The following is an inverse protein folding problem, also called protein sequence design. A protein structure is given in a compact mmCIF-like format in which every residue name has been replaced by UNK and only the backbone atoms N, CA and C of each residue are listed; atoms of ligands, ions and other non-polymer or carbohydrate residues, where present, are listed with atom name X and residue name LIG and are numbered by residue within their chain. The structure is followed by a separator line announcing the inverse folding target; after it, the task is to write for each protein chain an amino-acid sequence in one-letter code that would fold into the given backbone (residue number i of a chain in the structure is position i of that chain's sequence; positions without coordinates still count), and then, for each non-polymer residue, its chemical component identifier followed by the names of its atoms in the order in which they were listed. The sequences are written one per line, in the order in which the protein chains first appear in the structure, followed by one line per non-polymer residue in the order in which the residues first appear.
data_IF_358775840106
#
_entry.id   IF_358775840106
#
_cell.length_a   1.000
_cell.length_b   1.000
_cell.length_c   1.000
_cell.angle_alpha   90.00
_cell.angle_beta   90.00
_cell.angle_gamma   90.00
#
_symmetry.space_group_name_H-M   'P 1'
#
loop_
_entity.id
_entity.type
_entity.pdbx_description
1 polymer ?
#
# COMPACT_ATOMS: atom_id res chain seq x y z
N UNK A 1 -25.35 -13.18 39.28
CA UNK A 1 -24.75 -13.99 38.77
C UNK A 1 -23.44 -12.64 38.48
N UNK A 2 -22.64 -12.86 38.32
CA UNK A 2 -20.83 -12.55 38.52
C UNK A 2 -20.93 -13.35 36.84
N UNK A 3 -20.86 -12.36 35.94
CA UNK A 3 -20.58 -12.83 34.71
C UNK A 3 -19.19 -13.25 34.94
N UNK A 4 -18.90 -15.14 34.34
CA UNK A 4 -17.82 -15.23 34.16
C UNK A 4 -16.70 -14.21 33.39
N UNK A 5 -15.94 -13.15 33.65
CA UNK A 5 -14.83 -12.36 32.94
C UNK A 5 -14.45 -13.36 31.54
N UNK A 6 -14.34 -13.51 30.76
CA UNK A 6 -13.93 -14.14 29.73
C UNK A 6 -12.31 -13.85 29.41
N UNK A 7 -11.48 -14.93 29.49
CA UNK A 7 -9.97 -14.49 29.80
C UNK A 7 -9.68 -13.35 28.10
N UNK A 8 -8.65 -12.95 28.66
CA UNK A 8 -8.05 -11.82 27.63
C UNK A 8 -7.57 -12.19 26.56
N UNK A 9 -7.81 -11.76 24.85
CA UNK A 9 -7.40 -12.10 24.10
C UNK A 9 -5.75 -11.10 24.15
N UNK A 10 -4.47 -12.07 24.31
CA UNK A 10 -3.21 -12.18 24.32
C UNK A 10 -2.56 -11.45 22.40
N UNK A 11 -2.34 -9.99 22.58
CA UNK A 11 -2.14 -9.62 20.88
C UNK A 11 -0.63 -9.30 21.23
N UNK A 12 0.42 -9.24 20.88
CA UNK A 12 1.64 -9.09 20.60
C UNK A 12 1.59 -8.30 19.52
N UNK A 13 2.00 -7.29 19.62
CA UNK A 13 1.99 -6.32 19.00
C UNK A 13 4.00 -6.16 18.30
N UNK A 14 4.72 -6.17 17.30
CA UNK A 14 5.87 -6.27 16.70
C UNK A 14 6.41 -5.34 16.11
N UNK A 15 7.12 -4.70 16.59
CA UNK A 15 7.87 -3.72 15.87
C UNK A 15 9.54 -4.40 15.39
N UNK A 16 9.16 -4.97 14.29
CA UNK A 16 10.99 -5.29 13.88
C UNK A 16 11.95 -4.36 13.55
N UNK A 17 12.10 -3.22 13.66
CA UNK A 17 12.95 -2.17 13.71
C UNK A 17 13.49 -1.56 15.53
N UNK A 18 14.58 -1.35 15.49
CA UNK A 18 15.08 -1.09 16.92
C UNK A 18 14.74 0.19 17.93
N UNK A 19 13.58 1.22 17.07
CA UNK A 19 13.03 2.07 17.64
C UNK A 19 12.08 1.81 18.52
N UNK A 20 12.38 2.05 19.90
CA UNK A 20 11.54 2.07 20.65
C UNK A 20 10.55 3.26 20.63
N UNK A 21 11.00 4.24 19.99
CA UNK A 21 10.23 5.50 19.97
C UNK A 21 8.34 4.61 18.84
N UNK A 22 9.13 4.11 18.14
CA UNK A 22 7.97 3.66 17.14
C UNK A 22 7.12 2.43 17.37
N UNK A 23 7.73 1.62 18.50
CA UNK A 23 6.83 0.93 19.24
C UNK A 23 6.24 1.75 20.28
N UNK A 24 6.32 2.78 20.80
CA UNK A 24 5.96 3.61 22.00
C UNK A 24 4.66 4.34 21.35
N UNK A 25 4.65 4.94 19.77
CA UNK A 25 3.55 5.46 19.24
C UNK A 25 2.49 4.50 18.98
N UNK A 26 2.84 3.37 18.82
CA UNK A 26 1.85 2.59 18.71
C UNK A 26 1.02 1.89 19.83
N UNK A 27 1.19 2.22 20.75
CA UNK A 27 0.43 1.55 21.82
C UNK A 27 -0.76 2.85 22.14
N UNK A 28 -1.19 4.14 22.22
CA UNK A 28 -1.89 4.98 22.38
C UNK A 28 -2.79 4.48 21.11
N UNK A 29 -2.78 4.20 19.90
CA UNK A 29 -3.63 4.01 18.86
C UNK A 29 -4.51 2.81 19.53
N UNK A 30 -3.37 1.47 19.46
CA UNK A 30 -4.09 -0.12 19.80
C UNK A 30 -5.02 0.11 21.31
N UNK A 31 -4.39 1.12 21.56
CA UNK A 31 -5.23 1.43 23.01
C UNK A 31 -6.54 2.20 22.90
N UNK A 32 -6.49 2.90 22.15
CA UNK A 32 -7.55 3.73 21.42
C UNK A 32 -8.52 3.16 21.06
N UNK A 33 -8.39 1.92 20.05
CA UNK A 33 -9.43 0.70 19.34
C UNK A 33 -10.48 0.54 20.84
N UNK A 34 -10.45 0.64 22.37
CA UNK A 34 -11.33 -0.26 22.86
C UNK A 34 -11.65 -1.25 23.02
N UNK A 35 -11.12 -2.23 22.01
CA UNK A 35 -11.48 -3.59 22.18
C UNK A 35 -11.53 -4.51 23.85
N UNK A 36 -13.24 -4.83 23.81
CA UNK A 36 -13.05 -5.31 25.43
C UNK A 36 -12.21 -6.31 25.46
N UNK A 37 -11.58 -6.63 26.88
CA UNK A 37 -10.35 -7.97 27.00
C UNK A 37 -9.62 -8.54 26.40
N UNK A 38 -8.97 -7.18 25.94
CA UNK A 38 -7.45 -7.45 25.29
C UNK A 38 -6.65 -6.95 26.07
N UNK A 39 -5.17 -7.81 26.42
CA UNK A 39 -4.39 -7.01 26.38
C UNK A 39 -2.91 -7.52 25.37
N UNK A 40 -2.72 -6.32 25.43
CA UNK A 40 -1.67 -6.12 24.77
C UNK A 40 -0.09 -5.73 24.99
N UNK A 41 0.86 -6.55 24.34
CA UNK A 41 2.29 -6.66 24.60
C UNK A 41 2.69 -6.08 22.84
N UNK A 42 4.27 -5.82 23.73
CA UNK A 42 4.93 -4.87 22.57
C UNK A 42 6.33 -5.67 22.07
N UNK A 43 6.99 -5.52 21.64
CA UNK A 43 8.15 -6.52 21.10
C UNK A 43 8.97 -5.30 19.73
N UNK A 44 9.88 -5.01 20.55
CA UNK A 44 10.75 -4.00 19.75
C UNK A 44 11.84 -4.77 19.40
N UNK A 45 12.92 -4.86 17.99
CA UNK A 45 13.86 -5.73 17.76
C UNK A 45 15.23 -5.45 18.81
N UNK A 46 15.60 -6.62 19.10
CA UNK A 46 17.18 -6.57 20.28
C UNK A 46 18.06 -5.83 18.99
N UNK A 47 18.88 -5.43 20.19
CA UNK A 47 20.17 -4.77 19.33
C UNK A 47 21.79 -5.34 20.04
N UNK A 48 22.37 -5.63 18.56
CA UNK A 48 21.80 -4.98 17.27
C UNK A 48 21.43 -4.92 16.29
N UNK A 49 20.61 -4.53 15.76
CA UNK A 49 19.23 -5.10 15.04
C UNK A 49 19.46 -4.15 13.59
N UNK A 50 17.79 -3.68 13.28
CA UNK A 50 18.18 -2.56 11.76
C UNK A 50 17.48 -1.18 12.35
N UNK A 51 17.75 -0.72 12.24
CA UNK A 51 16.99 0.81 13.07
C UNK A 51 16.15 1.50 12.43
N UNK A 52 16.28 0.84 11.10
CA UNK A 52 14.50 1.54 10.12
C UNK A 52 14.62 0.90 8.56
N UNK A 53 13.45 0.30 9.17
CA UNK A 53 13.59 -0.82 7.76
C UNK A 53 13.06 -0.15 6.29
N UNK A 54 14.26 -0.10 5.68
CA UNK A 54 13.77 0.59 4.18
C UNK A 54 13.90 0.38 2.69
N UNK A 55 14.04 -1.49 2.97
CA UNK A 55 13.96 -2.26 2.01
C UNK A 55 13.29 -3.29 2.04
N UNK A 56 13.12 -4.57 1.07
CA UNK A 56 12.92 -6.05 1.41
C UNK A 56 13.98 -6.51 1.86
N UNK A 57 15.54 -6.23 1.64
CA UNK A 57 16.20 -6.81 2.15
C UNK A 57 17.12 -6.30 3.63
N UNK A 58 16.22 -5.21 4.29
CA UNK A 58 16.16 -4.87 5.67
C UNK A 58 15.13 -5.35 6.33
N UNK A 59 14.01 -5.94 5.57
CA UNK A 59 13.53 -6.25 5.94
C UNK A 59 13.42 -8.25 6.35
N UNK A 60 14.00 -8.73 5.30
CA UNK A 60 14.68 -10.06 5.21
C UNK A 60 15.58 -10.25 6.85
N UNK A 61 16.41 -9.02 6.58
CA UNK A 61 17.81 -9.25 8.21
C UNK A 61 16.62 -9.24 9.38
N UNK A 62 16.20 -8.36 9.63
CA UNK A 62 15.22 -7.92 10.95
C UNK A 62 14.40 -9.26 10.87
N UNK A 63 14.08 -9.69 10.33
CA UNK A 63 13.55 -11.51 10.33
C UNK A 63 14.20 -12.14 11.14
N UNK A 64 15.49 -12.34 10.35
CA UNK A 64 16.32 -13.23 11.19
C UNK A 64 16.84 -13.29 12.15
N UNK A 65 16.61 -11.22 12.92
CA UNK A 65 17.41 -10.92 13.91
C UNK A 65 16.15 -11.25 15.46
N UNK A 66 14.70 -10.90 14.81
CA UNK A 66 13.89 -10.79 15.47
C UNK A 66 13.31 -11.79 15.81
N UNK A 67 13.63 -13.44 15.09
CA UNK A 67 12.29 -14.75 15.13
C UNK A 67 13.21 -15.29 16.22
N UNK A 68 14.61 -15.65 16.73
CA UNK A 68 14.79 -16.13 18.22
C UNK A 68 14.46 -15.79 19.22
N UNK A 69 14.47 -14.15 19.08
CA UNK A 69 14.00 -13.54 20.56
C UNK A 69 11.77 -13.60 20.49
N UNK A 70 11.69 -13.60 19.71
CA UNK A 70 9.92 -14.07 19.43
C UNK A 70 9.71 -15.35 19.44
N UNK A 71 10.31 -16.44 19.42
CA UNK A 71 10.20 -18.01 19.65
C UNK A 71 9.87 -17.93 20.99
N UNK A 72 10.48 -17.86 22.16
CA UNK A 72 9.75 -17.36 23.28
C UNK A 72 8.57 -17.19 23.73
N UNK A 73 8.13 -16.28 22.98
CA UNK A 73 7.05 -15.29 23.62
C UNK A 73 5.80 -15.79 22.75
N UNK A 74 5.92 -16.69 21.34
CA UNK A 74 4.84 -17.59 21.10
C UNK A 74 3.98 -17.82 21.96
N UNK A 75 4.24 -19.23 22.88
CA UNK A 75 3.35 -19.58 23.50
C UNK A 75 2.86 -19.10 24.79
N UNK A 76 2.85 -17.89 24.74
CA UNK A 76 2.30 -16.68 25.73
C UNK A 76 1.04 -15.80 25.23
N UNK A 77 0.97 -15.63 24.06
CA UNK A 77 0.03 -14.72 23.44
C UNK A 77 -0.63 -15.98 22.15
N UNK A 78 -2.07 -15.12 22.13
CA UNK A 78 -2.74 -15.88 21.25
C UNK A 78 -2.68 -15.24 19.71
N UNK A 79 -2.66 -13.65 19.76
CA UNK A 79 -2.32 -13.55 18.06
C UNK A 79 -0.71 -12.27 17.81
N UNK A 80 -0.54 -11.97 16.53
CA UNK A 80 0.38 -11.65 16.29
C UNK A 80 0.44 -10.72 15.30
N UNK A 81 0.85 -9.10 15.73
CA UNK A 81 0.70 -8.34 14.49
C UNK A 81 2.46 -7.83 13.73
N UNK A 82 2.64 -7.92 12.72
CA UNK A 82 3.57 -7.77 12.49
C UNK A 82 3.91 -5.96 11.89
N UNK A 83 4.59 -4.85 12.81
CA UNK A 83 4.00 -3.68 12.94
C UNK A 83 4.99 -3.02 11.69
N UNK A 84 5.38 -3.60 10.28
CA UNK A 84 6.28 -3.25 9.38
C UNK A 84 5.39 -3.14 8.21
N UNK A 85 5.50 -1.99 7.53
CA UNK A 85 4.59 -1.83 5.95
C UNK A 85 5.53 -2.64 4.55
N UNK A 86 5.63 -3.96 4.88
CA UNK A 86 5.92 -4.71 3.92
C UNK A 86 5.73 -6.24 3.92
N UNK A 87 5.48 -6.71 2.70
CA UNK A 87 5.88 -8.42 2.83
C UNK A 87 7.01 -8.73 3.61
N UNK A 88 6.71 -8.84 5.06
CA UNK A 88 7.78 -8.47 5.88
C UNK A 88 7.64 -10.31 6.13
N UNK A 89 9.29 -10.97 5.78
CA UNK A 89 9.17 -12.31 6.67
C UNK A 89 8.99 -12.99 7.62
N UNK A 90 8.71 -12.07 8.53
CA UNK A 90 8.45 -12.69 10.18
C UNK A 90 6.67 -12.85 10.64
N UNK A 91 6.13 -12.66 8.87
CA UNK A 91 4.92 -13.50 9.25
C UNK A 91 4.73 -14.42 8.84
N UNK A 92 5.51 -15.19 8.11
CA UNK A 92 5.39 -16.64 7.61
C UNK A 92 5.74 -17.58 8.48
N UNK A 93 7.29 -16.94 8.86
CA UNK A 93 7.83 -17.63 9.93
C UNK A 93 7.14 -17.70 10.96
N UNK A 94 6.72 -16.64 12.05
CA UNK A 94 5.79 -17.00 13.39
C UNK A 94 4.31 -17.99 12.42
N UNK A 95 3.44 -18.00 11.62
CA UNK A 95 2.83 -18.89 11.22
C UNK A 95 3.17 -19.84 11.19
N UNK A 96 4.51 -20.31 10.94
CA UNK A 96 5.11 -21.61 10.72
C UNK A 96 5.11 -22.03 12.35
N UNK A 97 5.78 -21.09 13.18
CA UNK A 97 6.01 -21.33 14.39
C UNK A 97 4.74 -21.48 14.72
N UNK A 98 3.73 -21.03 14.94
CA UNK A 98 2.10 -20.87 15.61
C UNK A 98 1.86 -21.95 15.09
N UNK A 99 1.73 -22.65 13.91
CA UNK A 99 1.29 -23.94 13.35
C UNK A 99 1.91 -25.15 14.13
N UNK A 100 3.68 -25.09 13.94
CA UNK A 100 4.35 -26.24 14.52
C UNK A 100 3.81 -26.32 16.04
N UNK A 101 3.63 -25.31 16.54
CA UNK A 101 3.31 -25.18 18.55
C UNK A 101 1.89 -25.80 18.45
N UNK A 102 0.89 -25.67 17.81
CA UNK A 102 -0.51 -26.04 17.76
C UNK A 102 -0.62 -27.66 17.22
N UNK A 103 0.41 -27.85 16.29
CA UNK A 103 0.09 -29.36 16.05
C UNK A 103 0.76 -29.99 17.14
N UNK A 104 1.92 -29.66 18.02
CA UNK A 104 2.46 -30.23 19.14
C UNK A 104 1.57 -30.73 20.56
N UNK A 105 0.82 -29.12 20.54
CA UNK A 105 -0.32 -29.47 21.43
C UNK A 105 -1.28 -30.17 21.03
N UNK A 106 -1.81 -30.10 19.81
CA UNK A 106 -2.99 -31.51 19.37
C UNK A 106 -2.75 -32.71 19.43
N UNK A 107 -1.26 -32.62 19.58
CA UNK A 107 -0.95 -34.66 19.56
C UNK A 107 -1.23 -35.00 20.83
N UNK A 108 -1.48 -33.99 21.78
CA UNK A 108 -1.35 -35.07 23.41
C UNK A 108 -2.95 -35.38 23.77
N UNK A 109 -2.86 -36.33 24.67
CA UNK A 109 -4.18 -37.16 24.59
C UNK A 109 -4.95 -36.15 25.15
N UNK A 110 -5.35 -34.93 25.37
CA UNK A 110 -6.40 -33.63 25.68
C UNK A 110 -6.18 -32.45 24.88
N UNK A 111 -5.29 -32.34 23.60
CA UNK A 111 -5.27 -31.76 23.03
C UNK A 111 -6.30 -30.26 22.34
N UNK A 112 -7.24 -29.26 22.87
CA UNK A 112 -8.00 -28.43 22.20
C UNK A 112 -6.57 -27.41 22.16
N UNK A 113 -5.94 -27.39 21.21
CA UNK A 113 -4.63 -26.59 20.53
C UNK A 113 -5.59 -25.69 20.65
N UNK A 114 -4.69 -24.35 21.16
CA UNK A 114 -5.44 -22.84 21.15
C UNK A 114 -5.04 -22.45 19.70
N UNK A 115 -6.15 -22.18 19.17
CA UNK A 115 -5.74 -21.50 17.62
C UNK A 115 -4.97 -20.10 18.05
N UNK A 116 -3.48 -19.70 17.36
CA UNK A 116 -2.63 -18.64 16.82
C UNK A 116 -2.81 -18.05 15.47
N UNK A 117 -2.98 -16.96 15.78
CA UNK A 117 -3.57 -15.59 14.67
C UNK A 117 -2.28 -14.77 14.15
N UNK A 118 -1.55 -14.52 12.86
CA UNK A 118 -0.49 -13.60 12.59
C UNK A 118 -1.07 -12.92 11.67
N UNK A 119 -0.75 -11.44 11.72
CA UNK A 119 -1.00 -11.28 10.30
C UNK A 119 0.32 -10.07 10.11
N UNK A 120 0.80 -9.17 9.25
CA UNK A 120 1.24 -8.09 8.90
C UNK A 120 0.13 -6.82 8.81
N UNK A 121 0.99 -5.70 9.07
CA UNK A 121 -0.18 -4.32 8.85
C UNK A 121 -0.50 -4.39 7.12
N UNK A 122 0.50 -4.69 6.36
CA UNK A 122 0.10 -4.70 5.30
C UNK A 122 -0.86 -5.73 4.55
N UNK A 123 -0.67 -6.69 4.92
CA UNK A 123 -1.85 -7.77 3.98
C UNK A 123 -2.97 -7.80 5.06
N UNK A 124 -3.35 -7.29 6.32
CA UNK A 124 -4.33 -6.42 7.33
C UNK A 124 -5.21 -5.56 6.02
N UNK A 125 -4.09 -4.34 6.12
CA UNK A 125 -4.43 -3.15 4.87
C UNK A 125 -5.25 -3.33 3.46
N UNK A 126 -4.15 -4.62 2.77
CA UNK A 126 -4.90 -5.12 1.46
C UNK A 126 -6.16 -5.60 1.62
N UNK A 127 -6.76 -6.83 2.94
CA UNK A 127 -7.72 -7.01 3.03
C UNK A 127 -8.65 -6.80 3.36
N UNK A 128 -9.10 -5.12 3.98
CA UNK A 128 -9.70 -4.28 4.80
C UNK A 128 -10.28 -3.76 3.76
N UNK A 129 -8.99 -3.19 2.43
CA UNK A 129 -9.43 -2.56 0.97
C UNK A 129 -10.46 -3.23 0.34
N UNK A 130 -9.85 -4.47 0.10
CA UNK A 130 -10.71 -5.38 -0.96
C UNK A 130 -11.94 -5.50 0.04
N UNK A 131 -12.16 -5.52 1.00
CA UNK A 131 -13.94 -5.49 2.01
C UNK A 131 -14.46 -4.35 1.83
N UNK A 132 -13.54 -3.09 1.64
CA UNK A 132 -14.05 -2.16 1.52
C UNK A 132 -14.41 -1.43 0.30
N UNK A 133 -13.73 -2.02 -0.97
CA UNK A 133 -13.96 -1.50 -2.53
C UNK A 133 -15.04 -2.30 -2.87
N UNK A 134 -15.56 -3.72 -2.94
CA UNK A 134 -15.94 -4.97 -3.04
C UNK A 134 -17.69 -4.21 -2.91
N UNK A 135 -17.99 -3.32 -1.70
CA UNK A 135 -19.29 -2.82 -1.39
C UNK A 135 -19.61 -1.52 -1.90
N UNK A 136 -18.62 -0.98 -3.30
CA UNK A 136 -18.78 0.31 -3.65
C UNK A 136 -19.66 0.18 -4.92
N UNK A 137 -19.73 -0.94 -5.15
CA UNK A 137 -20.53 -1.51 -6.72
C UNK A 137 -22.13 -1.69 -7.09
N UNK A 138 -22.47 -1.34 -5.98
CA UNK A 138 -24.15 -2.33 -5.73
C UNK A 138 -25.35 -1.27 -5.41
N UNK A 139 -25.32 0.13 -5.38
CA UNK A 139 -26.00 0.90 -5.19
C UNK A 139 -26.65 2.16 -6.03
N UNK A 140 -27.47 1.25 -7.69
CA UNK A 140 -28.15 2.30 -8.30
C UNK A 140 -28.53 1.56 -9.12
N UNK A 141 -29.73 0.91 -8.87
CA UNK A 141 -30.79 -0.39 -9.55
C UNK A 141 -32.28 -0.49 -8.65
N UNK A 142 -32.95 0.56 -8.37
CA UNK A 142 -34.43 0.17 -8.27
C UNK A 142 -34.93 -0.98 -9.09
N UNK A 143 -35.84 -2.00 -8.03
CA UNK A 143 -36.37 -2.95 -8.76
C UNK A 143 -37.63 -2.59 -9.68
N UNK A 144 -37.47 -2.72 -11.62
CA UNK A 144 -38.53 -3.15 -11.80
C UNK A 144 -38.03 -4.35 -12.24
N UNK A 145 -39.55 -5.44 -11.52
CA UNK A 145 -40.20 -6.89 -11.93
C UNK A 145 -41.30 -6.63 -13.43
N UNK A 146 -40.24 -6.66 -13.96
CA UNK A 146 -41.07 -7.24 -15.41
C UNK A 146 -40.49 -8.94 -16.27
N UNK A 147 -41.51 -9.52 -16.22
CA UNK A 147 -42.54 -10.41 -16.64
C UNK A 147 -41.72 -11.34 -17.80
N UNK A 148 -41.19 -12.52 -17.21
CA UNK A 148 -41.02 -14.08 -17.29
C UNK A 148 -41.74 -14.05 -19.17
N UNK A 149 -41.07 -13.59 -20.65
CA UNK A 149 -41.65 -14.33 -21.69
C UNK A 149 -40.58 -15.63 -21.71
N UNK A 150 -41.18 -16.77 -21.33
CA UNK A 150 -40.58 -17.83 -22.20
C UNK A 150 -41.15 -17.94 -23.85
N UNK A 151 -39.49 -17.65 -24.77
CA UNK A 151 -39.73 -18.28 -25.74
C UNK A 151 -38.46 -19.32 -25.95
N UNK A 152 -38.57 -20.55 -26.45
CA UNK A 152 -38.65 -21.71 -26.93
C UNK A 152 -37.30 -21.24 -27.98
N UNK A 153 -35.98 -21.90 -27.86
CA UNK A 153 -35.06 -21.93 -28.33
C UNK A 153 -35.08 -23.02 -29.35
N UNK A 154 -35.23 -23.08 -30.36
CA UNK A 154 -35.08 -23.99 -31.74
C UNK A 154 -33.69 -23.41 -32.62
N UNK A 155 -32.36 -24.47 -32.14
CA UNK A 155 -31.60 -24.71 -33.03
C UNK A 155 -31.41 -24.06 -34.34
N UNK A 156 -30.64 -23.02 -34.80
CA UNK A 156 -29.86 -22.92 -36.06
C UNK A 156 -28.36 -22.64 -36.00
N UNK A 157 -27.65 -23.09 -36.42
CA UNK A 157 -26.39 -22.45 -36.43
C UNK A 157 -26.19 -21.38 -37.84
N UNK A 158 -25.35 -20.77 -37.61
CA UNK A 158 -25.08 -19.22 -38.91
C UNK A 158 -25.70 -18.27 -38.49
N UNK A 159 -25.18 -17.32 -37.03
CA UNK A 159 -24.75 -16.00 -37.18
C UNK A 159 -23.46 -16.15 -36.67
N UNK A 160 -22.56 -14.89 -37.62
CA UNK A 160 -21.31 -14.64 -36.90
C UNK A 160 -21.37 -13.30 -36.48
N UNK A 161 -22.19 -13.00 -34.88
CA UNK A 161 -21.96 -11.69 -34.47
C UNK A 161 -21.48 -12.33 -33.15
N UNK A 162 -19.80 -11.95 -33.16
CA UNK A 162 -19.03 -11.62 -31.91
C UNK A 162 -19.58 -10.26 -31.43
N UNK A 163 -20.24 -10.38 -30.26
CA UNK A 163 -20.67 -9.56 -29.30
C UNK A 163 -19.35 -9.25 -28.76
N UNK A 164 -18.52 -8.00 -28.93
CA UNK A 164 -17.38 -8.28 -28.07
C UNK A 164 -18.06 -7.70 -26.80
N UNK A 165 -18.09 -8.64 -25.85
CA UNK A 165 -18.47 -7.40 -24.34
C UNK A 165 -16.94 -7.21 -23.95
N UNK A 166 -17.17 -5.79 -24.15
CA UNK A 166 -15.98 -4.82 -23.68
C UNK A 166 -16.25 -5.59 -22.41
N UNK A 167 -15.15 -6.13 -21.55
CA UNK A 167 -14.72 -6.20 -20.24
C UNK A 167 -14.80 -4.78 -19.40
N UNK A 168 -16.02 -4.22 -18.58
CA UNK A 168 -16.27 -3.29 -17.85
C UNK A 168 -14.84 -3.34 -17.19
N UNK A 169 -13.78 -2.63 -17.35
CA UNK A 169 -12.81 -2.23 -16.44
C UNK A 169 -12.68 -1.51 -15.85
N UNK A 170 -13.96 -1.14 -15.01
CA UNK A 170 -14.85 -0.39 -14.39
C UNK A 170 -14.34 -0.68 -12.78
N UNK A 171 -13.98 -1.25 -12.64
CA UNK A 171 -13.85 -2.05 -10.94
C UNK A 171 -12.93 -1.03 -9.84
N UNK A 172 -13.58 -0.41 -9.04
CA UNK A 172 -13.34 0.40 -7.88
C UNK A 172 -11.88 -0.58 -7.58
N UNK A 173 -11.19 0.34 -6.69
CA UNK A 173 -10.23 -0.39 -5.90
C UNK A 173 -9.21 0.22 -4.96
N UNK A 174 -8.27 -0.22 -4.36
CA UNK A 174 -7.36 0.48 -3.39
C UNK A 174 -5.64 1.25 -4.29
N UNK A 175 -5.33 1.74 -3.30
CA UNK A 175 -4.10 2.25 -3.44
C UNK A 175 -3.20 2.68 -2.68
N UNK A 176 -1.42 2.63 -2.48
CA UNK A 176 -1.18 2.61 -1.08
C UNK A 176 -0.31 4.30 -1.27
N UNK A 177 -0.22 4.76 -0.25
CA UNK A 177 0.46 5.83 0.09
C UNK A 177 1.74 5.53 1.23
N UNK A 178 3.33 5.24 0.68
CA UNK A 178 4.43 4.95 1.09
C UNK A 178 5.46 5.98 1.38
N UNK A 179 6.58 5.06 2.33
CA UNK A 179 7.47 6.64 2.59
C UNK A 179 8.55 6.99 1.34
N UNK A 180 9.23 5.26 1.32
CA UNK A 180 10.13 5.63 0.25
C UNK A 180 10.27 5.03 -1.43
N UNK A 181 11.30 5.65 -2.44
CA UNK A 181 10.75 5.45 -3.28
C UNK A 181 10.91 3.93 -4.15
N UNK A 182 11.78 2.91 -3.12
CA UNK A 182 12.27 1.46 -3.16
C UNK A 182 10.94 0.61 -3.19
N UNK A 183 10.00 1.37 -2.20
CA UNK A 183 8.33 0.57 -1.80
C UNK A 183 7.34 0.74 -2.83
N UNK A 184 7.83 1.47 -4.24
CA UNK A 184 6.83 1.64 -5.26
C UNK A 184 6.49 0.63 -5.59
N UNK A 185 7.96 -0.22 -6.83
CA UNK A 185 7.84 -1.35 -7.09
C UNK A 185 7.90 -2.72 -5.91
N UNK A 186 7.99 -2.42 -5.00
CA UNK A 186 8.24 -3.51 -4.04
C UNK A 186 7.00 -3.84 -3.65
N UNK A 187 6.06 -3.03 -3.35
CA UNK A 187 4.71 -2.86 -2.83
C UNK A 187 3.65 -3.45 -3.87
N UNK A 188 4.08 -3.32 -4.74
CA UNK A 188 3.46 -3.30 -6.08
C UNK A 188 3.93 -4.61 -6.39
N UNK A 189 5.01 -5.45 -6.16
CA UNK A 189 5.01 -7.14 -6.36
C UNK A 189 4.32 -7.87 -5.05
N UNK A 190 4.47 -7.18 -4.16
CA UNK A 190 3.71 -7.92 -3.00
C UNK A 190 2.07 -7.90 -2.63
N UNK A 191 1.93 -6.71 -3.14
CA UNK A 191 0.30 -6.91 -3.49
C UNK A 191 -0.17 -8.05 -4.64
N UNK A 192 0.53 -7.79 -6.28
CA UNK A 192 0.70 -8.86 -7.06
C UNK A 192 0.60 -10.12 -6.45
N UNK A 193 1.78 -10.95 -5.52
CA UNK A 193 1.52 -11.97 -4.57
C UNK A 193 0.95 -11.81 -3.58
N UNK A 194 0.56 -11.15 -3.02
CA UNK A 194 -0.87 -11.39 -2.05
C UNK A 194 -1.84 -11.97 -2.44
N UNK A 195 -2.07 -11.20 -3.89
CA UNK A 195 -3.65 -11.36 -4.46
C UNK A 195 -3.30 -13.05 -5.51
N UNK A 196 -2.40 -13.55 -5.67
CA UNK A 196 -2.36 -14.59 -6.19
C UNK A 196 -2.55 -13.91 -7.70
N UNK A 197 -2.10 -12.95 -7.75
CA UNK A 197 -1.75 -12.87 -9.80
C UNK A 197 0.05 -13.11 -9.94
N UNK A 198 0.06 -13.33 -11.32
CA UNK A 198 1.24 -13.19 -12.17
C UNK A 198 2.14 -12.63 -11.72
N UNK A 199 3.47 -12.46 -11.33
CA UNK A 199 4.61 -11.73 -11.08
C UNK A 199 5.13 -11.87 -12.63
N UNK A 200 5.25 -10.76 -13.11
CA UNK A 200 6.30 -10.39 -14.80
C UNK A 200 7.58 -10.90 -14.05
N UNK A 201 8.40 -12.07 -14.99
CA UNK A 201 9.36 -12.78 -14.35
C UNK A 201 9.96 -13.01 -13.21
N UNK A 202 9.44 -14.38 -13.25
CA UNK A 202 10.08 -15.36 -11.79
C UNK A 202 11.46 -15.81 -11.77
N UNK A 203 12.03 -14.68 -11.23
CA UNK A 203 13.07 -15.47 -10.83
C UNK A 203 12.62 -16.26 -9.00
N UNK A 204 11.75 -17.30 -9.24
CA UNK A 204 11.67 -17.99 -8.05
C UNK A 204 12.06 -18.76 -7.43
N UNK A 205 13.04 -17.75 -6.22
CA UNK A 205 14.13 -18.49 -5.25
C UNK A 205 13.60 -18.94 -4.42
N UNK A 206 12.53 -19.85 -4.20
CA UNK A 206 12.10 -20.40 -3.27
C UNK A 206 11.60 -21.87 -4.11
N UNK A 207 11.79 -22.26 -5.21
CA UNK A 207 11.45 -23.88 -5.45
C UNK A 207 12.66 -24.57 -5.17
N UNK A 208 12.63 -26.02 -4.60
CA UNK A 208 13.48 -27.03 -4.45
C UNK A 208 13.46 -27.42 -5.90
N UNK A 209 14.39 -27.40 -6.54
CA UNK A 209 14.57 -28.70 -7.55
C UNK A 209 13.62 -29.30 -8.37
N UNK A 210 13.02 -29.12 -9.37
CA UNK A 210 11.84 -29.93 -10.19
C UNK A 210 12.84 -29.37 -11.31
N UNK A 211 13.19 -30.59 -11.90
CA UNK A 211 13.83 -30.80 -13.09
C UNK A 211 13.18 -30.40 -14.42
N UNK A 212 13.21 -29.60 -15.47
CA UNK A 212 12.23 -29.41 -16.43
C UNK A 212 11.93 -30.41 -17.31
N UNK A 213 10.88 -31.17 -17.43
CA UNK A 213 10.30 -31.99 -17.90
C UNK A 213 9.76 -31.47 -19.78
N UNK A 214 10.61 -31.55 -20.44
CA UNK A 214 10.91 -31.57 -22.05
C UNK A 214 9.52 -31.95 -22.23
N UNK A 215 8.26 -31.67 -22.40
CA UNK A 215 7.13 -32.47 -23.16
C UNK A 215 5.61 -31.83 -22.98
N UNK A 216 5.71 -30.39 -23.19
CA UNK A 216 4.67 -29.45 -22.61
C UNK A 216 4.25 -28.79 -24.24
N UNK A 217 3.07 -29.09 -24.89
CA UNK A 217 2.84 -28.69 -26.41
C UNK A 217 1.72 -27.42 -25.72
N UNK A 218 2.22 -26.00 -26.52
CA UNK A 218 1.91 -25.21 -26.70
C UNK A 218 0.24 -25.30 -26.71
N UNK A 219 -0.48 -24.76 -25.39
CA UNK A 219 -2.41 -24.64 -25.56
C UNK A 219 -2.14 -23.20 -24.92
N UNK A 220 -2.49 -22.41 -26.03
CA UNK A 220 -2.92 -20.67 -25.68
C UNK A 220 -4.35 -20.70 -25.13
N UNK A 221 -3.64 -20.93 -23.78
CA UNK A 221 -5.11 -20.38 -22.70
C UNK A 221 -5.05 -19.16 -22.81
N UNK A 222 -6.35 -18.60 -22.99
CA UNK A 222 -7.03 -17.21 -22.94
C UNK A 222 -7.22 -17.08 -21.44
N UNK A 223 -5.90 -15.71 -21.42
CA UNK A 223 -5.85 -15.37 -20.21
C UNK A 223 -7.20 -14.28 -20.42
N UNK A 224 -8.29 -14.85 -19.41
CA UNK A 224 -8.69 -13.78 -18.74
C UNK A 224 -8.11 -12.89 -17.68
N UNK A 225 -8.18 -11.22 -18.43
CA UNK A 225 -7.64 -10.59 -17.53
C UNK A 225 -8.40 -10.47 -16.01
N UNK A 226 -8.34 -10.50 -14.93
CA UNK A 226 -8.79 -10.38 -13.56
C UNK A 226 -8.61 -8.80 -13.89
N UNK A 227 -9.68 -8.10 -13.72
CA UNK A 227 -9.88 -6.79 -13.00
C UNK A 227 -9.04 -6.26 -11.37
N UNK A 228 -7.94 -5.36 -12.08
CA UNK A 228 -6.62 -5.46 -11.01
C UNK A 228 -7.53 -3.94 -10.07
N UNK A 229 -7.42 -4.42 -9.22
CA UNK A 229 -8.24 -3.92 -8.12
C UNK A 229 -7.43 -2.80 -7.03
N UNK A 230 -5.87 -2.92 -7.82
CA UNK A 230 -4.70 -2.38 -7.37
C UNK A 230 -4.16 -1.09 -8.09
N UNK A 231 -4.16 0.05 -7.70
CA UNK A 231 -4.05 0.87 -8.59
C UNK A 231 -2.38 1.66 -8.16
N UNK A 232 -1.65 0.85 -7.65
CA UNK A 232 -0.19 1.24 -7.43
C UNK A 232 0.06 1.60 -6.28
N UNK A 233 1.62 1.86 -5.74
CA UNK A 233 1.54 2.61 -4.50
C UNK A 233 2.57 4.04 -5.01
N UNK A 234 2.37 5.16 -4.09
CA UNK A 234 2.59 6.39 -4.23
C UNK A 234 3.36 6.85 -3.45
N UNK A 235 4.51 7.49 -2.93
CA UNK A 235 5.70 7.46 -1.94
C UNK A 235 5.74 9.10 -1.96
N UNK A 236 5.66 9.43 -0.27
CA UNK A 236 6.31 11.02 0.17
C UNK A 236 7.45 11.48 -0.39
N UNK A 237 8.36 10.50 -0.47
CA UNK A 237 9.96 10.74 -0.91
C UNK A 237 10.71 10.66 0.34
N UNK A 238 9.90 10.74 1.68
CA UNK A 238 10.62 10.41 2.97
C UNK A 238 11.12 9.45 3.32
N UNK A 239 12.00 8.81 3.95
CA UNK A 239 12.31 7.46 4.38
C UNK A 239 11.96 7.45 6.04
N UNK A 240 11.91 6.26 6.65
CA UNK A 240 10.54 6.25 7.87
C UNK A 240 11.36 6.80 9.15
N UNK A 241 12.54 7.04 8.99
CA UNK A 241 13.15 8.25 9.98
C UNK A 241 12.49 9.82 9.85
N UNK A 242 12.72 10.38 8.61
CA UNK A 242 12.46 11.62 8.14
C UNK A 242 10.65 12.01 8.46
N UNK A 243 10.26 11.03 8.74
CA UNK A 243 8.56 11.19 8.61
C UNK A 243 8.51 11.45 10.20
N UNK A 244 8.90 11.30 10.85
CA UNK A 244 9.42 11.94 12.35
C UNK A 244 9.96 12.91 12.91
N UNK A 245 11.22 13.01 12.08
CA UNK A 245 12.07 14.14 12.74
C UNK A 245 11.63 15.49 11.50
N UNK A 246 11.18 15.51 10.99
CA UNK A 246 10.60 16.56 9.40
C UNK A 246 9.39 17.50 10.86
N UNK A 247 9.15 18.69 10.16
CA UNK A 247 8.20 19.73 10.89
C UNK A 247 6.65 18.60 10.25
N UNK A 248 6.07 18.61 11.08
CA UNK A 248 4.88 18.49 10.78
C UNK A 248 4.16 18.43 9.18
N UNK A 249 4.29 20.18 8.59
CA UNK A 249 3.88 20.61 7.82
C UNK A 249 4.26 20.51 6.50
N UNK A 250 5.44 19.95 6.44
CA UNK A 250 6.09 19.39 5.48
C UNK A 250 5.89 17.88 5.18
N UNK A 251 5.98 17.11 6.43
CA UNK A 251 5.53 15.49 6.32
C UNK A 251 4.13 15.48 5.90
N UNK A 252 2.79 16.50 6.51
CA UNK A 252 1.65 16.50 5.83
C UNK A 252 1.16 16.55 4.37
N UNK A 253 2.66 17.97 3.81
CA UNK A 253 2.40 18.57 2.14
C UNK A 253 2.64 17.24 1.61
N UNK A 254 3.68 16.31 2.22
CA UNK A 254 4.83 15.31 1.24
C UNK A 254 3.30 13.90 1.14
N UNK A 255 2.59 13.83 2.00
CA UNK A 255 1.87 12.80 2.57
C UNK A 255 0.49 13.50 1.35
N UNK A 256 -0.08 14.44 1.00
CA UNK A 256 -0.84 15.32 0.08
C UNK A 256 -0.20 14.81 -1.04
N UNK A 257 0.85 15.20 -1.36
CA UNK A 257 0.88 14.97 -2.86
C UNK A 257 1.37 13.94 -3.01
N UNK A 258 1.96 12.63 -2.29
CA UNK A 258 1.63 11.67 -2.83
C UNK A 258 0.00 11.12 -2.94
N UNK A 259 -0.65 11.43 -2.56
CA UNK A 259 -2.26 11.31 -2.38
C UNK A 259 -2.58 11.37 -3.08
N UNK A 260 -2.52 12.88 -3.94
CA UNK A 260 -2.91 13.31 -4.97
C UNK A 260 -2.84 12.66 -6.35
N UNK A 261 -1.51 12.37 -6.47
CA UNK A 261 -0.77 11.35 -7.13
C UNK A 261 -1.60 9.82 -7.86
N UNK A 262 -1.74 9.62 -6.64
CA UNK A 262 -2.44 8.18 -6.57
C UNK A 262 -3.65 7.87 -6.69
N UNK A 263 -4.77 9.24 -6.72
CA UNK A 263 -5.89 9.69 -7.18
C UNK A 263 -5.92 9.94 -8.39
N UNK A 264 -4.82 10.59 -8.89
CA UNK A 264 -5.02 10.81 -10.73
C UNK A 264 -4.88 9.44 -11.43
N UNK A 265 -3.89 8.89 -10.77
CA UNK A 265 -3.98 7.31 -11.03
C UNK A 265 -5.03 6.59 -11.61
N UNK A 266 -5.86 6.69 -10.39
CA UNK A 266 -7.35 6.18 -10.51
C UNK A 266 -7.78 6.58 -11.41
N UNK A 267 -7.74 8.27 -12.28
CA UNK A 267 -8.83 8.92 -12.81
C UNK A 267 -8.26 8.20 -14.45
N UNK A 268 -7.10 7.23 -14.67
CA UNK A 268 -6.60 6.85 -15.94
C UNK A 268 -5.63 7.97 -16.71
N UNK A 269 -5.19 8.81 -15.58
CA UNK A 269 -4.51 10.12 -16.13
C UNK A 269 -2.99 9.64 -15.71
N UNK A 270 -2.27 8.78 -16.56
CA UNK A 270 -0.78 8.80 -16.52
C UNK A 270 -0.84 8.30 -18.36
N UNK A 271 -0.03 8.88 -19.19
CA UNK A 271 0.65 8.62 -19.89
C UNK A 271 -0.26 9.22 -21.48
N UNK A 272 -0.42 10.64 -21.85
CA UNK A 272 -0.48 10.43 -23.21
C UNK A 272 1.07 10.19 -23.87
N UNK A 273 1.10 9.62 -24.54
CA UNK A 273 1.79 8.47 -25.67
C UNK A 273 2.17 9.71 -26.19
N UNK A 274 3.09 10.67 -26.28
CA UNK A 274 4.10 10.73 -27.49
C UNK A 274 5.06 9.43 -27.33
N UNK A 275 4.35 8.75 -28.58
CA UNK A 275 5.70 7.68 -28.94
C UNK A 275 7.27 8.18 -28.87
N UNK A 276 7.92 8.02 -28.30
CA UNK A 276 8.92 7.99 -27.83
C UNK A 276 9.55 6.07 -27.02
N UNK A 277 10.16 5.48 -27.16
CA UNK A 277 10.69 3.82 -26.86
C UNK A 277 11.05 3.82 -25.31
N UNK A 278 10.75 3.50 -24.69
CA UNK A 278 11.51 3.26 -23.23
C UNK A 278 13.33 3.22 -23.11
N UNK A 279 13.88 3.49 -23.87
CA UNK A 279 15.28 3.15 -24.34
C UNK A 279 15.77 4.65 -24.45
N UNK A 280 15.68 5.38 -24.51
CA UNK A 280 15.83 7.04 -24.59
C UNK A 280 16.02 7.38 -23.53
N UNK A 281 14.89 7.06 -22.77
CA UNK A 281 14.48 8.31 -21.22
C UNK A 281 15.87 7.83 -20.32
N UNK A 282 16.03 6.86 -20.37
CA UNK A 282 17.24 6.27 -19.64
C UNK A 282 18.92 7.21 -20.14
N UNK A 283 18.57 7.48 -21.45
CA UNK A 283 19.59 8.04 -22.16
C UNK A 283 19.90 9.91 -21.44
N UNK A 284 18.70 10.66 -21.31
CA UNK A 284 18.74 11.76 -21.61
C UNK A 284 18.35 12.22 -19.58
N UNK A 285 18.39 11.41 -18.51
CA UNK A 285 18.58 11.36 -16.45
C UNK A 285 20.05 10.91 -16.84
N UNK A 286 20.81 10.44 -17.42
CA UNK A 286 22.14 10.03 -16.79
C UNK A 286 22.90 11.25 -17.37
N UNK A 287 22.52 11.84 -18.56
CA UNK A 287 23.52 13.53 -18.93
C UNK A 287 23.18 14.49 -17.90
N UNK A 288 22.29 14.67 -17.38
CA UNK A 288 22.06 15.79 -16.34
C UNK A 288 22.71 15.25 -15.05
N UNK A 289 22.54 13.97 -14.54
CA UNK A 289 23.23 13.78 -13.49
C UNK A 289 24.85 13.88 -13.24
N UNK A 290 25.39 13.22 -14.70
CA UNK A 290 26.87 13.78 -14.55
C UNK A 290 27.21 14.86 -14.96
N UNK A 291 26.36 15.89 -15.42
CA UNK A 291 26.98 17.28 -15.47
C UNK A 291 26.82 18.22 -14.29
N UNK A 292 25.92 17.51 -13.02
CA UNK A 292 26.01 18.18 -11.44
C UNK A 292 27.26 18.04 -10.70
N UNK A 293 27.99 16.80 -11.04
CA UNK A 293 28.55 15.57 -10.37
C UNK A 293 30.14 16.96 -10.59
N UNK A 294 30.23 17.12 -11.79
CA UNK A 294 31.54 17.73 -11.77
C UNK A 294 31.75 19.33 -12.02
N UNK A 295 30.47 20.12 -11.74
CA UNK A 295 30.28 21.25 -11.04
C UNK A 295 30.77 21.60 -9.92
N UNK A 296 30.61 20.53 -8.77
CA UNK A 296 30.94 20.58 -7.63
C UNK A 296 32.20 20.16 -7.15
N UNK A 297 33.04 19.44 -7.71
CA UNK A 297 34.40 19.17 -7.78
C UNK A 297 35.17 20.61 -7.85
N UNK A 298 34.77 21.75 -8.04
CA UNK A 298 35.93 22.69 -8.86
C UNK A 298 35.27 23.94 -7.76
N UNK A 299 35.23 24.15 -6.81
CA UNK A 299 34.84 25.12 -5.85
C UNK A 299 35.68 25.40 -4.07
N UNK A 300 36.79 24.21 -3.77
CA UNK A 300 37.71 24.63 -3.08
C UNK A 300 38.89 24.97 -3.35
N UNK A 301 39.44 26.32 -3.65
CA UNK A 301 40.45 27.06 -3.63
C UNK A 301 40.24 28.62 -3.95
N UNK A 302 41.10 29.24 -3.15
CA UNK A 302 41.65 30.50 -2.85
C UNK A 302 40.44 31.56 -2.79
N UNK A 303 40.87 32.99 -2.80
CA UNK A 303 40.76 33.76 -1.79
C UNK A 303 41.48 35.16 -2.32
N UNK A 304 41.16 36.30 -1.22
CA UNK A 304 41.39 37.81 -1.81
C UNK A 304 41.39 37.90 -3.04
N UNK A 305 40.78 39.66 -3.73
CA UNK A 305 40.72 41.06 -2.99
C UNK A 305 40.01 41.98 -3.66
N UNK A 306 39.60 42.56 -3.13
CA UNK A 306 39.41 44.63 -3.10
C UNK A 306 38.47 44.27 -4.65
N UNK A 307 37.59 45.43 -5.05
CA UNK A 307 37.12 46.79 -4.31
C UNK A 307 36.04 47.54 -5.29
N UNK A 308 34.75 48.28 -4.57
CA UNK A 308 34.37 49.72 -5.24
C UNK A 308 34.03 49.12 -6.84
N UNK A 309 32.58 49.30 -7.06
CA UNK A 309 31.98 50.93 -7.43
C UNK A 309 30.91 50.21 -7.93
N UNK A 310 29.83 51.56 -7.69
CA UNK A 310 28.52 52.01 -8.08
C UNK A 310 28.02 51.66 -10.10
N UNK A 311 26.59 51.25 -9.98
CA UNK A 311 26.44 52.06 -10.51
C UNK A 311 24.64 51.28 -11.16
N UNK A 312 23.59 52.05 -10.93
CA UNK A 312 22.08 52.19 -11.50
C UNK A 312 22.06 51.39 -12.36
N UNK A 313 20.09 50.71 -11.57
CA UNK A 313 19.21 50.61 -12.39
C UNK A 313 18.53 51.44 -13.50
N UNK A 314 18.22 51.54 -14.44
CA UNK A 314 17.23 51.99 -15.68
C UNK A 314 16.37 51.27 -16.03
N UNK A 315 15.18 51.33 -15.80
CA UNK A 315 13.85 51.19 -16.34
C UNK A 315 13.90 51.26 -18.03
N UNK A 316 12.90 50.22 -18.32
CA UNK A 316 12.24 50.47 -19.82
C UNK A 316 11.32 49.27 -19.49
N UNK A 317 9.67 50.38 -19.89
CA UNK A 317 8.47 49.94 -19.87
C UNK A 317 8.34 49.13 -21.29
N UNK A 318 7.42 48.12 -21.53
CA UNK A 318 7.19 47.28 -22.77
C UNK A 318 5.67 47.15 -22.43
N UNK A 319 4.63 47.99 -23.28
CA UNK A 319 3.34 47.45 -23.69
C UNK A 319 2.90 46.95 -24.61
N UNK A 320 2.61 45.39 -23.99
CA UNK A 320 2.21 44.49 -25.50
C UNK A 320 0.54 44.23 -25.08
N UNK A 321 -0.55 45.10 -26.23
CA UNK A 321 -1.36 45.15 -26.93
C UNK A 321 -2.05 43.45 -26.10
N UNK A 322 -3.74 43.60 -25.39
CA UNK A 322 -4.45 42.91 -25.78
C UNK A 322 -4.93 41.96 -26.97
N UNK A 323 -5.34 41.07 -27.08
CA UNK A 323 -5.94 40.17 -27.55
C UNK A 323 -6.77 39.19 -27.27
N UNK A 324 -7.95 39.42 -26.71
CA UNK A 324 -9.15 38.73 -26.25
C UNK A 324 -9.58 37.36 -26.87
N UNK A 325 -9.23 36.06 -26.71
CA UNK A 325 -9.78 34.97 -26.71
C UNK A 325 -10.80 34.72 -25.87
N UNK A 326 -11.96 34.27 -26.45
CA UNK A 326 -13.00 34.59 -25.82
C UNK A 326 -12.60 32.54 -24.92
N UNK A 327 -13.05 32.86 -23.79
CA UNK A 327 -12.61 31.09 -23.16
C UNK A 327 -14.14 30.70 -23.12
N UNK A 328 -14.01 29.12 -23.39
CA UNK A 328 -15.14 28.16 -23.50
C UNK A 328 -15.50 28.25 -21.87
N UNK A 329 -16.82 28.60 -21.47
CA UNK A 329 -17.77 28.20 -20.53
C UNK A 329 -16.90 27.03 -19.64
N UNK A 330 -16.98 27.04 -18.63
CA UNK A 330 -16.14 25.98 -17.48
C UNK A 330 -17.46 24.81 -16.97
N UNK A 331 -18.81 25.16 -17.63
CA UNK A 331 -19.56 23.91 -16.71
C UNK A 331 -19.28 22.59 -17.27
N UNK A 332 -18.85 21.81 -18.26
CA UNK A 332 -18.82 20.78 -19.34
C UNK A 332 -17.95 19.46 -18.92
N UNK A 333 -16.54 19.86 -17.93
CA UNK A 333 -15.93 18.90 -17.82
C UNK A 333 -16.59 18.18 -17.06
N UNK A 334 -16.72 17.04 -17.54
CA UNK A 334 -17.45 15.49 -16.80
C UNK A 334 -15.97 15.14 -15.92
N UNK A 335 -16.25 15.52 -14.38
CA UNK A 335 -15.04 15.34 -13.42
C UNK A 335 -15.04 13.84 -13.64
N UNK A 336 -13.98 13.50 -14.17
CA UNK A 336 -13.37 12.11 -13.76
C UNK A 336 -13.19 11.85 -12.44
N UNK A 337 -14.27 10.08 -11.68
CA UNK A 337 -14.02 10.29 -10.76
C UNK A 337 -12.99 9.43 -10.44
N UNK A 338 -11.89 9.84 -9.79
CA UNK A 338 -10.78 8.24 -9.13
C UNK A 338 -11.65 7.16 -9.08
N UNK A 339 -10.81 5.87 -9.56
CA UNK A 339 -11.45 4.40 -8.96
C UNK A 339 -10.68 3.85 -8.02
N UNK A 340 -9.95 4.86 -7.58
CA UNK A 340 -9.22 4.45 -6.10
C UNK A 340 -10.61 5.34 -5.04
N UNK A 341 -11.29 4.11 -4.77
CA UNK A 341 -11.76 4.51 -3.65
C UNK A 341 -11.07 3.49 -1.85
N UNK A 342 -10.52 3.27 -1.64
CA UNK A 342 -9.20 2.99 -0.69
C UNK A 342 -8.31 3.16 -0.67
N UNK A 343 -7.41 4.06 0.42
CA UNK A 343 -5.74 4.02 0.54
C UNK A 343 -5.60 3.65 1.92
N UNK A 344 -4.39 3.04 1.90
CA UNK A 344 -3.72 2.11 2.65
C UNK A 344 -2.58 3.05 3.24
N UNK A 345 -2.37 3.33 4.32
CA UNK A 345 -1.20 4.16 4.71
C UNK A 345 -0.17 2.89 5.03
N UNK A 346 1.02 3.57 4.54
CA UNK A 346 2.02 2.60 3.98
C UNK A 346 2.96 2.49 4.84
N UNK A 347 2.66 2.96 6.22
CA UNK A 347 4.37 2.89 7.35
C UNK A 347 3.61 2.83 8.32
N UNK A 348 4.23 2.11 9.58
CA UNK A 348 3.59 2.16 10.88
C UNK A 348 3.36 3.72 11.48
N UNK A 349 4.23 4.56 11.07
CA UNK A 349 4.79 5.91 11.60
C UNK A 349 3.51 7.25 10.76
N UNK A 350 2.92 6.71 9.90
CA UNK A 350 1.90 7.54 9.39
C UNK A 350 0.59 7.79 10.01
N UNK A 351 0.91 7.47 11.31
CA UNK A 351 -0.44 7.20 11.69
C UNK A 351 -1.21 8.51 12.24
N UNK A 352 -2.08 8.63 12.28
CA UNK A 352 -2.88 10.54 12.62
C UNK A 352 -2.46 11.59 11.48
N UNK A 353 -2.00 11.05 10.75
CA UNK A 353 -2.12 11.22 8.80
C UNK A 353 -3.39 11.32 8.07
N UNK A 354 -4.24 10.71 8.82
CA UNK A 354 -5.77 10.60 8.19
C UNK A 354 -5.85 11.84 8.18
N UNK A 355 -6.12 12.70 8.63
CA UNK A 355 -6.57 14.34 8.11
C UNK A 355 -6.06 14.90 6.88
N UNK A 356 -4.49 14.28 6.76
CA UNK A 356 -3.63 14.88 5.64
C UNK A 356 -4.07 13.91 4.24
N UNK A 357 -4.30 12.64 4.44
CA UNK A 357 -4.94 12.07 3.04
C UNK A 357 -6.61 12.57 2.74
N UNK A 358 -7.09 12.86 3.86
CA UNK A 358 -8.39 13.54 3.80
C UNK A 358 -8.54 14.25 3.22
N UNK A 359 -7.63 15.50 3.38
CA UNK A 359 -7.44 16.35 2.50
C UNK A 359 -7.54 16.50 1.53
N UNK A 360 -6.29 15.89 0.95
CA UNK A 360 -6.07 15.58 -0.47
C UNK A 360 -7.16 15.25 -1.24
N UNK A 361 -7.82 14.42 -0.65
CA UNK A 361 -8.80 13.69 -1.28
C UNK A 361 -9.97 14.43 -1.54
N UNK A 362 -10.50 15.24 -0.35
CA UNK A 362 -11.46 16.45 -0.83
C UNK A 362 -10.88 17.61 -1.54
N UNK A 363 -9.38 18.13 -1.67
CA UNK A 363 -8.95 19.21 -2.73
C UNK A 363 -9.06 18.78 -4.25
N UNK A 364 -8.66 16.88 -4.12
CA UNK A 364 -8.74 16.90 -5.64
C UNK A 364 -9.64 16.16 -6.37
N UNK A 365 -10.76 15.79 -5.59
CA UNK A 365 -11.84 14.98 -6.26
C UNK A 365 -13.06 15.76 -5.62
N UNK A 366 -13.47 17.36 -4.84
CA UNK A 366 -14.24 17.65 -4.41
C UNK A 366 -14.82 16.67 -2.64
N UNK A 367 -15.41 17.47 -1.71
CA UNK A 367 -16.12 17.50 -0.72
C UNK A 367 -16.75 16.03 -0.83
N UNK A 368 -17.35 15.77 -1.54
CA UNK A 368 -18.43 14.24 -1.58
C UNK A 368 -17.62 13.14 -2.12
N UNK A 369 -17.17 13.06 -3.02
CA UNK A 369 -16.02 11.99 -3.66
C UNK A 369 -15.23 12.17 -2.74
N UNK A 370 -14.61 13.21 -2.54
CA UNK A 370 -13.34 13.00 -1.58
C UNK A 370 -13.74 12.20 -0.14
N UNK A 371 -15.20 11.76 0.51
CA UNK A 371 -15.37 11.65 1.61
C UNK A 371 -15.73 10.22 1.65
N UNK A 372 -15.91 9.64 0.08
CA UNK A 372 -16.21 8.34 0.18
C UNK A 372 -14.69 7.62 -0.05
N UNK A 373 -13.38 8.09 0.11
CA UNK A 373 -12.53 7.41 0.22
C UNK A 373 -11.58 6.87 1.24
N UNK A 374 -12.31 5.66 1.39
CA UNK A 374 -11.49 4.51 2.52
C UNK A 374 -10.18 4.82 2.84
N UNK A 375 -9.85 5.51 4.44
CA UNK A 375 -8.41 5.79 4.38
C UNK A 375 -8.53 4.36 5.59
N UNK A 376 -6.79 3.48 5.05
CA UNK A 376 -6.99 2.09 5.99
C UNK A 376 -5.88 2.69 6.67
N UNK A 377 -5.95 2.58 7.82
CA UNK A 377 -4.45 2.18 8.72
C UNK A 377 -4.27 0.79 9.13
N UNK A 378 -2.90 0.20 8.59
CA UNK A 378 -3.33 -0.83 8.80
C UNK A 378 -2.92 -1.62 9.88
N UNK A 379 -2.32 -0.85 11.51
CA UNK A 379 -2.33 -1.27 12.54
C UNK A 379 -3.85 -1.55 12.99
N UNK A 380 -4.61 -0.52 12.86
CA UNK A 380 -5.82 -0.75 13.31
C UNK A 380 -6.98 -2.03 12.78
N UNK A 381 -6.66 -1.96 11.32
CA UNK A 381 -6.72 -3.29 10.64
C UNK A 381 -6.43 -4.15 11.13
N UNK A 382 -5.25 -4.24 11.10
CA UNK A 382 -4.42 -5.66 11.60
C UNK A 382 -5.06 -5.91 13.03
N UNK A 383 -5.15 -5.02 13.92
CA UNK A 383 -5.59 -5.40 15.49
C UNK A 383 -7.00 -5.83 15.42
N UNK A 384 -7.67 -5.36 14.48
CA UNK A 384 -8.99 -5.76 14.50
C UNK A 384 -9.47 -6.78 13.96
N UNK A 385 -8.24 -7.28 13.34
CA UNK A 385 -8.52 -8.42 12.26
C UNK A 385 -8.18 -9.75 13.75
N UNK A 386 -7.02 -9.60 14.01
CA UNK A 386 -6.51 -10.15 14.99
C UNK A 386 -7.54 -10.64 15.81
N UNK A 387 -8.21 -9.76 16.73
CA UNK A 387 -8.93 -9.55 17.89
C UNK A 387 -10.27 -10.40 17.44
N UNK A 388 -10.78 -10.10 16.40
CA UNK A 388 -11.88 -11.31 15.64
C UNK A 388 -11.41 -12.33 15.50
N UNK A 389 -10.76 -12.73 14.93
CA UNK A 389 -10.01 -14.17 14.21
C UNK A 389 -9.91 -14.82 16.04
N UNK A 390 -9.39 -14.45 16.67
CA UNK A 390 -9.29 -15.20 18.54
C UNK A 390 -10.44 -14.70 19.15
N UNK A 391 -11.64 -14.21 19.16
CA UNK A 391 -12.53 -14.22 19.62
C UNK A 391 -13.56 -14.67 19.04
N UNK A 392 -13.99 -15.09 17.96
CA UNK A 392 -14.45 -15.74 17.10
C UNK A 392 -14.37 -17.22 16.99
N UNK A 393 -12.94 -17.31 16.61
CA UNK A 393 -12.45 -18.90 17.04
C UNK A 393 -12.92 -19.62 15.32
N UNK A 394 -12.02 -18.77 14.35
CA UNK A 394 -12.89 -19.15 12.99
C UNK A 394 -11.26 -20.17 12.35
#
# INVERSE_FOLDING_TARGET
MASEASTPVRILVINPNTSTHMTDALKPMVEGLGFPSVDYTYFTSPTPGIPSINSPTDAARSAEICFPALVPLVPHHDAFLVACYSAHPLVGMLKAECSRLSAAAAAGAGGRGARKYVTGIFEASCLASLALVSSSGGEGGEANEEKNKTTTITANENDKTTTNTDIDNDSFGFGIVSTGKVWETALQHAVDEFLGLPVPNGNDLNTPNSKPDSTSKTQSQSHQSTPQRFYGCETTGLNASELHDLPAEEVRKKMMDATKRLLRRGMGIIGSSKNTSPDETWKLVNVKVNANLQSQSQSQSQSHEQSSSTDNVSSSYGSESTTACSDPDPESRSKSSSRVKAICLGCAGMVGLDSAVRSACIEELGPEAGKEVYIVDGVKAGVGMLYSLARCGF
#
